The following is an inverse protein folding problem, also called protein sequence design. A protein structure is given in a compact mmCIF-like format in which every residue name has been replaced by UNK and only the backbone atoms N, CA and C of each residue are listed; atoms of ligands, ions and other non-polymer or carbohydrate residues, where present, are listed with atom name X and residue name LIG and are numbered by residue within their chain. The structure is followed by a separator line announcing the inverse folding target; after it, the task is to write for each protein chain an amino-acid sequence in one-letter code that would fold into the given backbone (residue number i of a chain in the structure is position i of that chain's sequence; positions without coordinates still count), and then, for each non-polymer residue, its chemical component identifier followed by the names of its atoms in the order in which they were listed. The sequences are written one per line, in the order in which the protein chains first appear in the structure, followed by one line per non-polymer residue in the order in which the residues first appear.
data_IF_563131383679
#
_entry.id   IF_563131383679
#
_cell.length_a   1.000
_cell.length_b   1.000
_cell.length_c   1.000
_cell.angle_alpha   90.00
_cell.angle_beta   90.00
_cell.angle_gamma   90.00
#
_symmetry.space_group_name_H-M   'P 1'
#
loop_
_entity.id
_entity.type
_entity.pdbx_description
1 polymer ?
#
# COMPACT_ATOMS: atom_id res chain seq x y z
N UNK A 1 -16.62 -0.92 32.18
CA UNK A 1 -15.29 -0.92 30.91
C UNK A 1 -15.65 -0.06 29.44
N UNK A 2 -15.59 1.21 29.32
CA UNK A 2 -16.47 1.86 28.85
C UNK A 2 -16.70 1.61 26.76
N UNK A 3 -17.48 2.11 26.89
CA UNK A 3 -18.01 1.39 25.44
C UNK A 3 -17.49 1.96 23.94
N UNK A 4 -17.04 2.93 24.57
CA UNK A 4 -16.25 3.94 23.77
C UNK A 4 -14.28 3.38 23.57
N UNK A 5 -13.77 2.86 24.36
CA UNK A 5 -12.94 2.08 24.15
C UNK A 5 -12.63 0.64 23.49
N UNK A 6 -13.87 0.19 23.26
CA UNK A 6 -13.84 -1.08 22.49
C UNK A 6 -14.31 -0.57 20.63
N UNK A 7 -14.68 0.42 21.06
CA UNK A 7 -15.13 0.88 19.92
C UNK A 7 -14.27 1.41 18.88
N UNK A 8 -12.65 2.40 19.73
CA UNK A 8 -11.75 2.78 19.54
C UNK A 8 -10.78 1.57 18.95
N UNK A 9 -10.89 0.47 19.63
CA UNK A 9 -9.97 -0.48 19.26
C UNK A 9 -10.43 -1.19 18.14
N UNK A 10 -11.47 -1.38 18.06
CA UNK A 10 -12.48 -1.80 16.62
C UNK A 10 -11.67 -1.65 15.29
N UNK A 11 -12.06 0.09 15.45
CA UNK A 11 -11.53 1.08 14.59
C UNK A 11 -9.61 0.58 14.16
N UNK A 12 -9.18 0.90 15.12
CA UNK A 12 -7.82 0.93 15.13
C UNK A 12 -7.53 -0.78 14.12
N UNK A 13 -8.56 -1.53 14.47
CA UNK A 13 -7.82 -3.10 14.26
C UNK A 13 -8.45 -3.46 12.62
N UNK A 14 -9.65 -2.22 12.43
CA UNK A 14 -9.94 -2.13 10.99
C UNK A 14 -9.29 -1.55 10.08
N UNK A 15 -8.57 -0.40 10.61
CA UNK A 15 -8.01 0.57 9.67
C UNK A 15 -6.38 0.09 9.59
N UNK A 16 -5.63 -0.75 10.75
CA UNK A 16 -4.46 -1.73 10.54
C UNK A 16 -4.89 -2.78 9.15
N UNK A 17 -5.40 -3.76 9.33
CA UNK A 17 -6.16 -4.60 8.10
C UNK A 17 -6.75 -3.84 6.49
N UNK A 18 -7.17 -3.03 7.07
CA UNK A 18 -7.47 -2.07 5.93
C UNK A 18 -6.33 -1.95 4.82
N UNK A 19 -5.28 -1.23 5.75
CA UNK A 19 -4.24 -0.65 4.90
C UNK A 19 -3.64 -1.28 4.74
N UNK A 20 -3.07 -2.68 4.83
CA UNK A 20 -2.62 -3.98 4.61
C UNK A 20 -2.83 -4.61 3.52
N UNK A 21 -4.62 -4.46 3.20
CA UNK A 21 -5.41 -5.09 2.42
C UNK A 21 -5.17 -4.30 0.83
N UNK A 22 -5.29 -2.67 1.56
CA UNK A 22 -5.17 -1.78 0.12
C UNK A 22 -3.69 -1.44 -0.48
N UNK A 23 -2.93 -1.41 -0.03
CA UNK A 23 -1.51 -1.19 -0.32
C UNK A 23 -1.14 -2.61 -1.57
N UNK A 24 -0.79 -1.85 -2.46
CA UNK A 24 -0.01 -3.10 -3.49
C UNK A 24 1.06 -3.67 -3.22
N UNK A 25 0.99 -4.73 -2.44
CA UNK A 25 2.43 -5.09 -1.91
C UNK A 25 3.26 -5.94 -3.17
N UNK A 26 2.48 -5.64 -4.23
CA UNK A 26 3.56 -6.51 -5.69
C UNK A 26 4.08 -5.83 -6.24
N UNK A 27 3.54 -4.64 -6.67
CA UNK A 27 4.30 -3.98 -7.61
C UNK A 27 5.84 -3.28 -6.84
N UNK A 28 6.56 -4.24 -7.21
CA UNK A 28 8.00 -3.88 -6.99
C UNK A 28 8.49 -3.24 -8.11
N UNK A 29 9.20 -2.07 -8.19
CA UNK A 29 9.90 -1.36 -9.24
C UNK A 29 9.77 0.06 -9.46
N UNK A 30 10.34 1.11 -9.97
CA UNK A 30 10.57 2.11 -10.24
C UNK A 30 10.93 3.27 -8.87
N UNK A 31 10.40 2.60 -7.70
CA UNK A 31 10.74 3.60 -6.59
C UNK A 31 11.26 3.21 -5.05
N UNK A 32 12.31 2.98 -4.67
CA UNK A 32 13.03 2.58 -3.94
C UNK A 32 13.98 3.61 -2.89
N UNK A 33 14.26 3.23 -1.56
CA UNK A 33 15.38 3.91 -0.80
C UNK A 33 16.37 3.78 -0.56
N UNK A 34 17.30 4.37 -0.82
CA UNK A 34 18.59 4.43 -0.94
C UNK A 34 19.11 5.49 -0.08
N UNK A 35 19.98 4.93 1.56
CA UNK A 35 20.16 6.00 2.16
C UNK A 35 19.39 7.06 2.45
N UNK A 36 18.45 7.08 2.71
CA UNK A 36 17.31 7.75 3.11
C UNK A 36 16.63 8.79 2.25
N UNK A 37 17.36 8.61 0.79
CA UNK A 37 17.19 9.25 -0.55
C UNK A 37 16.11 8.53 -1.15
N UNK A 38 14.79 8.87 -1.59
CA UNK A 38 13.70 8.27 -2.95
C UNK A 38 14.52 8.71 -3.94
N UNK A 39 15.08 7.43 -4.48
CA UNK A 39 15.56 6.99 -5.97
C UNK A 39 14.29 6.31 -7.11
N UNK A 40 14.34 7.50 -7.77
CA UNK A 40 13.05 7.20 -9.23
C UNK A 40 13.90 6.26 -10.52
N UNK A 41 13.75 5.09 -10.32
CA UNK A 41 14.26 4.61 -11.34
C UNK A 41 13.47 4.92 -13.04
N UNK A 42 13.74 5.50 -13.94
CA UNK A 42 13.03 5.97 -14.85
C UNK A 42 12.66 4.26 -15.65
N UNK A 43 13.90 3.52 -15.66
CA UNK A 43 13.81 2.07 -16.57
C UNK A 43 12.66 1.65 -16.06
N UNK A 44 12.75 1.44 -14.68
CA UNK A 44 11.37 0.37 -14.07
C UNK A 44 10.45 0.78 -13.92
N UNK A 45 10.06 2.12 -14.27
CA UNK A 45 9.26 3.07 -13.73
C UNK A 45 7.46 2.24 -14.58
N UNK A 46 8.09 1.70 -15.49
CA UNK A 46 7.00 1.61 -16.79
C UNK A 46 6.54 0.17 -16.27
N UNK A 47 7.25 -0.76 -15.94
CA UNK A 47 7.21 -1.84 -15.20
C UNK A 47 5.95 -2.02 -14.22
N UNK A 48 6.28 -0.95 -12.93
CA UNK A 48 5.54 -0.25 -11.95
C UNK A 48 4.11 -0.44 -12.33
N UNK A 49 3.84 0.92 -13.12
CA UNK A 49 2.68 1.86 -13.63
C UNK A 49 2.17 0.57 -14.47
N UNK A 50 3.13 -0.62 -15.37
CA UNK A 50 2.42 -1.64 -16.13
C UNK A 50 0.89 -2.74 -14.53
N UNK A 51 1.75 -2.92 -13.96
CA UNK A 51 1.93 -3.51 -12.95
C UNK A 51 0.27 -2.71 -11.95
N UNK A 52 0.87 -2.04 -11.85
CA UNK A 52 -0.73 -0.78 -11.23
C UNK A 52 -1.47 -0.48 -11.33
N UNK A 53 -1.51 -0.92 -13.00
CA UNK A 53 -3.05 -0.68 -13.76
C UNK A 53 -2.93 -1.88 -13.89
N UNK A 54 -2.64 -3.14 -14.07
CA UNK A 54 -3.01 -4.77 -13.93
C UNK A 54 -3.76 -5.30 -12.52
N UNK A 55 -3.29 -4.31 -11.55
CA UNK A 55 -3.94 -4.62 -10.55
C UNK A 55 -5.20 -3.30 -10.19
N UNK A 56 -5.15 -2.41 -10.64
CA UNK A 56 -6.53 -1.86 -10.31
C UNK A 56 -7.72 -2.46 -11.63
N UNK A 57 -7.46 -3.25 -12.77
CA UNK A 57 -8.11 -4.06 -13.70
C UNK A 57 -8.47 -5.53 -13.22
N UNK A 58 -7.83 -5.78 -12.42
CA UNK A 58 -8.36 -7.38 -11.21
C UNK A 58 -9.38 -7.09 -10.30
N UNK A 59 -9.12 -6.03 -9.79
CA UNK A 59 -10.20 -5.59 -8.81
C UNK A 59 -11.69 -5.30 -9.07
N UNK A 60 -11.81 -4.80 -10.44
CA UNK A 60 -13.25 -4.57 -10.96
C UNK A 60 -14.25 -5.97 -10.90
#
# INVERSE_FOLDING_TARGET
MESYTFVLLLLIGCLIVGCCMAAPQGCNGGFYSTNGNLVIDINRIQDHLNCVNRQHQNRG
#
